data_IF_236010079036
#
_entry.id   IF_236010079036
#
_cell.length_a   1.000
_cell.length_b   1.000
_cell.length_c   1.000
_cell.angle_alpha   90.00
_cell.angle_beta   90.00
_cell.angle_gamma   90.00
#
_symmetry.space_group_name_H-M   'P 1'
#
loop_
_entity.id
_entity.type
_entity.pdbx_description
1 polymer ?
#
# COMPACT_ATOMS: atom_id res chain seq x y z
N UNK A 1 -9.22 11.11 -11.55
CA UNK A 1 -7.72 11.25 -11.22
C UNK A 1 -6.92 10.99 -10.68
N UNK A 2 -5.63 11.07 -10.76
CA UNK A 2 -5.08 10.49 -9.52
C UNK A 2 -4.67 11.40 -8.30
N UNK A 3 -4.86 12.37 -8.84
CA UNK A 3 -5.23 13.64 -7.82
C UNK A 3 -5.93 13.74 -6.67
N UNK A 4 -7.46 12.94 -7.42
CA UNK A 4 -8.20 12.79 -5.85
C UNK A 4 -8.07 12.14 -5.16
N UNK A 5 -7.68 10.85 -5.84
CA UNK A 5 -7.33 9.59 -5.19
C UNK A 5 -6.27 10.13 -4.10
N UNK A 6 -5.44 10.76 -4.12
CA UNK A 6 -4.31 11.23 -3.45
C UNK A 6 -5.54 11.93 -2.54
N UNK A 7 -5.89 12.80 -2.37
CA UNK A 7 -6.71 13.59 -1.94
C UNK A 7 -7.84 12.75 -0.57
N UNK A 8 -8.13 12.15 -1.37
CA UNK A 8 -9.08 10.57 -0.86
C UNK A 8 -8.37 9.67 0.51
N UNK A 9 -7.23 9.87 -0.45
CA UNK A 9 -6.40 8.75 1.18
C UNK A 9 -4.81 9.64 1.73
N UNK A 10 -5.49 10.93 1.88
CA UNK A 10 -4.14 11.79 2.37
C UNK A 10 -3.03 11.60 2.52
N UNK A 11 -2.97 11.28 1.11
CA UNK A 11 -0.86 10.99 0.57
C UNK A 11 -0.37 12.37 0.51
N UNK A 12 0.11 12.87 1.56
CA UNK A 12 1.18 13.78 1.41
C UNK A 12 2.55 13.87 1.24
N UNK A 13 2.58 12.55 1.69
CA UNK A 13 4.49 12.34 1.94
C UNK A 13 4.75 11.19 0.80
N UNK A 14 5.61 11.32 -0.13
CA UNK A 14 6.10 10.47 -1.21
C UNK A 14 7.63 10.07 -0.97
N UNK A 15 8.04 8.93 -0.57
CA UNK A 15 7.18 7.59 -1.25
C UNK A 15 6.82 7.65 -0.20
N UNK A 16 4.77 6.76 -0.90
CA UNK A 16 3.64 6.50 -0.30
C UNK A 16 3.45 4.83 -0.99
N UNK A 17 2.98 3.76 -0.38
CA UNK A 17 2.90 2.71 -0.85
C UNK A 17 1.18 2.27 -0.41
N UNK A 18 0.30 2.22 -1.12
CA UNK A 18 -0.96 1.40 -0.73
C UNK A 18 -1.75 0.24 -1.39
N UNK A 19 -1.73 -0.56 -0.22
CA UNK A 19 -2.22 -1.96 -0.85
C UNK A 19 -3.57 -2.25 -0.23
N UNK A 20 -4.43 -2.71 -1.80
CA UNK A 20 -5.63 -2.81 -1.62
C UNK A 20 -5.97 -4.38 -1.49
N UNK A 21 -5.90 -5.06 -0.64
CA UNK A 21 -6.83 -6.98 -0.74
C UNK A 21 -7.82 -7.01 -1.48
N UNK A 22 -8.16 -7.98 -2.09
CA UNK A 22 -9.67 -7.90 -2.73
C UNK A 22 -10.83 -7.89 -1.85
N UNK A 23 -10.20 -8.42 -0.53
CA UNK A 23 -11.00 -8.62 0.60
C UNK A 23 -10.60 -8.48 2.15
N UNK A 24 -11.10 -7.04 2.77
CA UNK A 24 -10.47 -6.24 3.88
C UNK A 24 -10.05 -4.86 3.69
N UNK A 25 -9.67 -4.12 4.44
CA UNK A 25 -9.80 -2.78 4.34
C UNK A 25 -7.91 -2.67 3.98
N UNK A 26 -7.95 -1.56 2.91
CA UNK A 26 -6.69 -0.72 2.68
C UNK A 26 -5.55 -0.80 3.57
N UNK A 27 -4.54 -0.63 3.71
CA UNK A 27 -3.38 -0.17 4.48
C UNK A 27 -2.62 0.58 3.58
N UNK A 28 -2.19 1.34 4.02
CA UNK A 28 -1.22 2.41 3.63
C UNK A 28 0.39 2.32 4.27
N UNK A 29 1.57 2.53 3.99
CA UNK A 29 3.00 2.47 4.05
C UNK A 29 3.29 3.87 3.72
N UNK A 30 3.76 4.99 4.57
CA UNK A 30 4.24 6.07 4.25
C UNK A 30 5.80 6.06 4.59
N UNK A 31 6.62 5.96 3.87
CA UNK A 31 8.53 6.10 3.25
C UNK A 31 8.81 5.12 2.79
N UNK A 32 9.86 4.99 2.68
CA UNK A 32 10.72 3.98 1.84
C UNK A 32 10.50 2.79 2.13
N UNK A 33 10.28 1.73 1.20
CA UNK A 33 10.38 0.33 1.52
C UNK A 33 11.25 -0.66 1.10
N UNK A 34 12.48 -1.29 1.50
CA UNK A 34 12.85 -2.33 0.95
C UNK A 34 12.10 -3.37 0.22
N UNK A 35 13.21 -4.03 -1.15
CA UNK A 35 12.44 -5.22 -1.58
C UNK A 35 12.25 -6.31 -1.01
N UNK A 36 12.63 -6.50 0.65
CA UNK A 36 12.19 -7.71 1.35
C UNK A 36 11.03 -7.34 1.83
N UNK A 37 10.90 -6.45 2.51
CA UNK A 37 9.66 -5.75 3.20
C UNK A 37 8.21 -6.17 2.74
N UNK A 38 8.58 -5.54 1.00
CA UNK A 38 7.59 -4.91 -0.20
C UNK A 38 6.85 -6.83 -0.26
N UNK A 39 7.47 -7.57 -0.42
CA UNK A 39 7.35 -9.24 -0.74
C UNK A 39 6.30 -9.84 0.25
N UNK A 40 6.69 -8.90 1.97
CA UNK A 40 6.48 -9.34 3.28
C UNK A 40 4.82 -8.97 3.15
N UNK A 41 5.42 -7.61 2.99
CA UNK A 41 4.05 -6.93 3.25
C UNK A 41 2.92 -7.52 2.00
N UNK A 42 3.12 -7.48 1.09
CA UNK A 42 2.27 -8.32 -0.11
C UNK A 42 1.65 -9.56 0.34
N UNK A 43 2.81 -10.90 0.80
CA UNK A 43 1.50 -11.30 1.22
C UNK A 43 1.23 -11.42 2.69
N UNK A 44 1.43 -10.81 3.35
CA UNK A 44 0.96 -10.34 4.50
C UNK A 44 -0.80 -9.60 4.53
N UNK A 45 -0.61 -8.86 3.55
CA UNK A 45 -2.17 -7.92 3.19
C UNK A 45 -2.73 -8.35 2.37
N UNK A 46 -2.05 -8.75 1.38
CA UNK A 46 -3.02 -9.22 -0.23
C UNK A 46 -3.16 -11.06 0.05
N UNK A 47 -2.76 -10.76 1.45
CA UNK A 47 -3.09 -12.78 1.70
C UNK A 47 -2.78 -13.82 0.30
N UNK A 48 -1.72 -13.36 -0.35
CA UNK A 48 -1.20 -14.71 -1.63
C UNK A 48 -0.18 -15.19 -0.96
N UNK A 49 -0.51 -16.61 -1.13
CA UNK A 49 0.42 -17.67 -1.47
C UNK A 49 0.66 -17.71 -2.34
N UNK A 50 2.39 -17.88 -2.77
CA UNK A 50 3.01 -18.16 -4.10
C UNK A 50 2.60 -19.60 -4.09
#
# INVERSE_FOLDING_TARGET
>A
NEQELSQLFNITSIPAVLFIPANGQPQMNVGYMTKEELDKKIKDILKISK
#
